data_IF_776134006260
#
_entry.id   IF_776134006260
#
_cell.length_a   1.000
_cell.length_b   1.000
_cell.length_c   1.000
_cell.angle_alpha   90.00
_cell.angle_beta   90.00
_cell.angle_gamma   90.00
#
_symmetry.space_group_name_H-M   'P 1'
#
loop_
_entity.id
_entity.type
_entity.pdbx_description
1 polymer ?
#
# COMPACT_ATOMS: atom_id res chain seq x y z
N UNK A 1 8.58 22.05 3.60
CA UNK A 1 7.35 21.70 2.15
C UNK A 1 8.33 20.73 1.76
N UNK A 2 7.98 19.64 1.29
CA UNK A 2 7.90 17.91 1.48
C UNK A 2 8.14 18.18 -0.27
N UNK A 3 8.48 16.81 -0.65
CA UNK A 3 8.41 16.77 -2.15
C UNK A 3 6.99 15.67 -2.50
N UNK A 4 6.79 16.29 -3.33
CA UNK A 4 5.29 15.07 -3.96
C UNK A 4 5.76 13.35 -3.76
N UNK A 5 4.57 13.04 -3.22
CA UNK A 5 5.07 11.61 -3.47
C UNK A 5 4.46 10.91 -4.41
N UNK A 6 5.38 10.18 -4.96
CA UNK A 6 5.57 9.46 -6.22
C UNK A 6 5.33 8.23 -6.31
N UNK A 7 3.94 7.46 -6.92
CA UNK A 7 3.49 5.95 -6.98
C UNK A 7 3.52 5.11 -8.32
N UNK A 8 4.49 4.52 -8.47
CA UNK A 8 4.48 4.11 -9.74
C UNK A 8 3.67 2.57 -9.89
N UNK A 9 2.84 2.17 -10.57
CA UNK A 9 2.37 1.17 -10.38
C UNK A 9 2.40 -0.03 -11.57
N UNK A 10 2.77 -0.56 -10.93
CA UNK A 10 3.15 -2.22 -12.12
C UNK A 10 2.73 -3.70 -12.09
N UNK A 11 2.41 -3.88 -12.84
CA UNK A 11 1.04 -4.93 -12.70
C UNK A 11 2.17 -6.16 -13.96
N UNK A 12 1.85 -7.32 -13.13
CA UNK A 12 2.99 -8.41 -13.59
C UNK A 12 1.76 -9.45 -14.68
N UNK A 13 2.56 -9.22 -15.96
CA UNK A 13 1.89 -10.20 -17.29
C UNK A 13 1.18 -11.84 -16.85
N UNK A 14 1.97 -12.08 -15.69
CA UNK A 14 1.72 -13.70 -15.07
C UNK A 14 1.39 -13.68 -14.04
N UNK A 15 0.62 -12.31 -13.88
CA UNK A 15 0.11 -12.50 -12.12
C UNK A 15 -0.59 -10.99 -12.32
N UNK A 16 -1.68 -10.89 -13.34
CA UNK A 16 -2.78 -10.37 -13.76
C UNK A 16 -3.35 -9.40 -12.26
N UNK A 17 -3.65 -10.18 -11.12
CA UNK A 17 -4.36 -9.61 -9.95
C UNK A 17 -3.29 -9.49 -9.07
N UNK A 18 -1.82 -9.15 -9.29
CA UNK A 18 -0.97 -9.13 -8.00
C UNK A 18 -0.26 -7.76 -8.51
N UNK A 19 -0.26 -6.33 -8.42
CA UNK A 19 0.17 -5.27 -8.30
C UNK A 19 0.71 -4.69 -7.60
N UNK A 20 2.09 -4.05 -8.01
CA UNK A 20 2.94 -3.50 -7.27
C UNK A 20 3.25 -2.48 -7.21
N UNK A 21 3.40 -1.30 -6.39
CA UNK A 21 3.69 -0.16 -5.98
C UNK A 21 4.25 0.08 -5.39
N UNK A 22 5.61 1.03 -6.27
CA UNK A 22 6.85 1.61 -5.63
C UNK A 22 6.54 3.19 -5.38
N UNK A 23 7.01 3.17 -4.35
CA UNK A 23 6.85 4.63 -4.08
C UNK A 23 8.09 5.44 -3.66
N UNK A 24 8.12 6.99 -3.63
CA UNK A 24 9.95 7.48 -3.45
C UNK A 24 9.97 7.92 -2.31
N UNK A 25 8.95 7.15 -1.20
CA UNK A 25 9.22 7.06 0.56
C UNK A 25 9.31 5.78 0.62
N UNK A 26 9.93 5.72 2.14
CA UNK A 26 9.57 4.40 2.39
C UNK A 26 8.63 4.19 3.20
N UNK A 27 7.95 3.20 3.53
CA UNK A 27 6.95 2.60 3.77
C UNK A 27 6.87 1.86 5.39
N UNK A 28 8.41 1.04 5.31
CA UNK A 28 8.87 -0.11 6.30
C UNK A 28 10.26 0.66 6.39
N UNK A 29 10.64 0.65 7.89
CA UNK A 29 12.22 0.84 8.07
C UNK A 29 12.85 -0.26 7.76
N UNK A 30 12.60 -1.19 7.77
CA UNK A 30 13.21 -2.88 7.37
C UNK A 30 12.59 -4.12 7.55
N UNK A 31 12.67 -5.01 7.08
CA UNK A 31 11.87 -5.73 6.86
C UNK A 31 10.78 -5.88 5.79
N UNK A 32 10.03 -6.68 6.50
CA UNK A 32 9.08 -7.05 5.70
C UNK A 32 7.51 -7.24 6.19
N UNK A 33 6.49 -6.56 5.92
CA UNK A 33 5.17 -6.57 6.65
C UNK A 33 4.16 -7.35 5.78
N UNK A 34 3.67 -8.02 5.87
CA UNK A 34 2.39 -9.23 5.82
C UNK A 34 1.07 -8.70 6.14
N UNK A 35 -0.17 -8.54 5.49
CA UNK A 35 -1.38 -8.55 5.96
C UNK A 35 -1.95 -9.49 5.58
N UNK A 36 -3.03 -10.00 5.63
CA UNK A 36 -4.47 -10.87 5.17
C UNK A 36 -5.58 -10.30 5.52
N UNK A 37 -5.45 -9.17 6.51
CA UNK A 37 -6.67 -8.64 7.12
C UNK A 37 -6.30 -6.89 7.65
N UNK A 38 -7.50 -6.02 7.31
CA UNK A 38 -7.51 -4.51 9.07
C UNK A 38 -7.08 -5.29 9.93
N UNK A 39 -6.95 -6.69 10.51
CA UNK A 39 -6.85 -6.94 12.00
C UNK A 39 -5.25 -7.10 11.87
N UNK A 40 -4.35 -7.28 11.30
CA UNK A 40 -2.85 -7.48 11.37
C UNK A 40 -2.15 -5.90 11.23
N UNK A 41 -3.31 -5.00 11.02
CA UNK A 41 -2.17 -3.32 10.99
C UNK A 41 -2.90 -3.20 12.51
N UNK A 42 -1.38 -3.03 13.21
CA UNK A 42 -1.68 -2.95 14.89
C UNK A 42 -1.47 -1.65 15.26
N UNK A 43 -0.55 -0.70 14.22
CA UNK A 43 -0.48 0.62 14.66
C UNK A 43 -0.82 1.40 14.11
N UNK A 44 -1.34 2.87 14.63
CA UNK A 44 -2.10 3.76 13.47
C UNK A 44 -0.75 4.95 13.12
N UNK A 45 0.35 4.37 13.61
CA UNK A 45 1.56 5.73 13.47
C UNK A 45 2.48 4.88 12.67
N UNK A 46 2.55 4.13 12.15
CA UNK A 46 3.61 3.13 11.31
C UNK A 46 2.81 3.13 9.60
N UNK A 47 3.57 3.98 9.00
CA UNK A 47 3.02 4.20 7.63
C UNK A 47 2.21 2.66 7.03
N UNK A 48 3.08 1.57 6.93
CA UNK A 48 2.66 0.09 6.59
C UNK A 48 1.45 -0.08 6.79
N UNK A 49 1.37 -0.24 8.23
CA UNK A 49 0.24 -0.67 8.95
C UNK A 49 -0.51 0.23 8.75
N UNK A 50 -0.97 1.63 8.61
CA UNK A 50 -2.10 2.74 8.35
C UNK A 50 -2.18 2.58 6.96
N UNK A 51 -1.10 1.71 5.95
CA UNK A 51 -1.50 1.90 4.91
C UNK A 51 -2.42 0.38 4.26
N UNK A 52 -2.11 -0.52 5.17
CA UNK A 52 -2.83 -1.57 5.21
C UNK A 52 -4.12 -1.42 5.50
N UNK A 53 -4.49 -0.78 7.03
CA UNK A 53 -5.86 -0.62 7.21
C UNK A 53 -6.54 0.32 6.37
N UNK A 54 -6.24 1.30 5.61
CA UNK A 54 -6.93 1.87 4.55
C UNK A 54 -7.18 0.99 3.55
N UNK A 55 -5.88 0.45 3.14
CA UNK A 55 -6.78 -0.51 1.91
C UNK A 55 -7.68 -1.70 2.08
N UNK A 56 -7.74 -2.60 3.01
CA UNK A 56 -8.44 -3.36 3.65
C UNK A 56 -9.49 -2.48 4.20
N UNK A 57 -10.08 -1.45 4.25
CA UNK A 57 -11.52 -0.51 4.41
C UNK A 57 -11.77 -0.66 3.62
N UNK A 58 -11.33 -0.02 2.18
CA UNK A 58 -11.87 0.15 0.76
C UNK A 58 -12.34 -1.13 0.21
N UNK A 59 -11.58 -2.15 0.67
CA UNK A 59 -11.89 -3.67 0.04
C UNK A 59 -11.61 -3.92 -1.24
N UNK A 60 -11.63 -4.93 -1.23
CA UNK A 60 -11.35 -5.58 -2.81
C UNK A 60 -9.60 -6.32 -2.68
N UNK A 61 -9.06 -6.40 -1.45
CA UNK A 61 -7.73 -6.49 -1.28
C UNK A 61 -7.56 -8.07 -0.31
N UNK A 62 -6.69 -9.01 -1.14
CA UNK A 62 -7.05 -10.24 0.00
C UNK A 62 -5.33 -10.23 0.16
N UNK A 63 -4.39 -9.66 0.11
CA UNK A 63 -3.51 -9.79 0.41
C UNK A 63 -2.35 -7.97 0.26
N UNK A 64 -1.49 -8.52 1.18
CA UNK A 64 -1.05 -6.68 1.08
C UNK A 64 0.88 -7.29 1.71
N UNK A 65 1.94 -6.57 1.02
CA UNK A 65 2.76 -7.00 1.06
C UNK A 65 3.75 -5.95 1.26
N UNK A 66 4.40 -5.52 2.31
CA UNK A 66 5.43 -4.28 2.33
C UNK A 66 6.70 -4.54 2.83
N UNK A 67 7.61 -3.82 1.59
CA UNK A 67 9.03 -3.69 2.23
C UNK A 67 9.69 -2.73 1.55
N UNK A 68 10.04 -1.76 2.17
CA UNK A 68 10.97 -0.77 1.85
C UNK A 68 9.76 0.13 1.77
N UNK A 69 10.40 0.48 0.24
CA UNK A 69 9.15 1.47 -0.65
C UNK A 69 8.22 0.40 -1.55
N UNK A 70 8.30 -0.57 -1.71
CA UNK A 70 6.87 -1.28 -2.51
C UNK A 70 6.21 -2.25 -1.67
N UNK A 71 4.77 -1.65 -1.79
CA UNK A 71 3.81 -2.11 -1.43
C UNK A 71 3.16 -3.41 -2.40
N UNK A 72 3.22 -4.65 -2.37
CA UNK A 72 2.31 -5.53 -3.52
C UNK A 72 0.89 -6.11 -2.93
N UNK A 73 0.19 -5.36 -3.66
CA UNK A 73 -0.95 -5.83 -3.61
C UNK A 73 -1.68 -7.18 -4.18
N UNK A 74 -2.12 -8.04 -3.31
CA UNK A 74 -3.07 -9.18 -4.05
C UNK A 74 -4.88 -8.86 -4.36
N UNK A 75 -5.28 -8.40 -4.92
CA UNK A 75 -6.80 -7.79 -4.91
C UNK A 75 -7.30 -9.32 -5.25
N UNK A 76 -8.60 -9.10 -4.94
CA UNK A 76 -9.42 -9.80 -4.71
C UNK A 76 -10.27 -9.99 -6.24
N UNK A 77 -10.99 -11.02 -6.30
CA UNK A 77 -11.40 -11.42 -7.58
C UNK A 77 -12.47 -10.57 -8.10
N UNK A 78 -12.29 -10.10 -9.24
CA UNK A 78 -13.06 -9.10 -9.58
C UNK A 78 -13.03 -7.21 -9.61
N UNK A 79 -11.77 -7.23 -8.33
CA UNK A 79 -11.56 -5.61 -8.22
C UNK A 79 -10.55 -5.35 -9.02
N UNK A 80 -10.59 -3.77 -8.93
CA UNK A 80 -9.22 -3.21 -9.62
C UNK A 80 -8.77 -2.46 -9.07
N UNK A 81 -7.06 -2.10 -9.18
CA UNK A 81 -6.19 -1.50 -8.48
C UNK A 81 -6.49 0.03 -8.23
N UNK A 82 -7.90 0.44 -8.80
CA UNK A 82 -8.55 1.93 -9.11
C UNK A 82 -8.64 2.59 -7.60
N UNK A 83 -7.80 3.65 -7.55
CA UNK A 83 -7.80 4.65 -6.36
C UNK A 83 -6.58 4.14 -5.47
N UNK A 84 -6.01 2.97 -5.76
CA UNK A 84 -5.02 2.52 -4.62
C UNK A 84 -3.92 3.59 -4.57
N UNK A 85 -3.20 4.11 -5.86
CA UNK A 85 -2.37 5.39 -6.50
C UNK A 85 -2.77 6.50 -5.18
N UNK A 86 -3.78 7.03 -5.19
CA UNK A 86 -4.29 7.79 -4.11
C UNK A 86 -4.38 7.48 -2.87
N UNK A 87 -4.67 6.16 -2.46
CA UNK A 87 -4.69 5.88 -1.18
C UNK A 87 -2.95 6.28 -0.54
N UNK A 88 -2.21 5.57 -1.46
CA UNK A 88 -1.24 5.85 -0.86
C UNK A 88 -0.39 6.98 -1.29
N UNK A 89 -0.40 7.64 -1.91
CA UNK A 89 0.40 9.07 -1.95
C UNK A 89 -0.42 10.01 -1.10
N UNK A 90 -1.86 9.65 -0.65
CA UNK A 90 -1.86 10.53 0.29
C UNK A 90 -2.16 9.98 2.02
N UNK A 91 -1.26 8.93 2.24
CA UNK A 91 -0.45 8.46 3.31
C UNK A 91 0.23 8.94 4.19
N UNK A 92 0.56 10.11 2.98
CA UNK A 92 1.90 11.43 4.27
C UNK A 92 0.98 12.32 3.97
N UNK A 93 0.24 12.62 3.60
CA UNK A 93 -0.46 13.93 3.45
C UNK A 93 -0.23 14.91 5.21
N UNK A 94 -0.74 13.87 5.76
CA UNK A 94 -0.54 14.62 7.05
C UNK A 94 0.62 14.74 7.46
N UNK A 95 1.87 14.35 7.44
CA UNK A 95 3.32 14.57 7.32
C UNK A 95 3.68 15.79 6.86
N UNK A 96 3.19 16.56 6.16
CA UNK A 96 3.25 17.90 5.33
C UNK A 96 2.76 18.71 5.86
N UNK A 97 2.83 19.09 7.03
CA UNK A 97 1.95 20.54 7.74
C UNK A 97 3.28 20.91 8.39
#
# INVERSE_FOLDING_TARGET
MGQPVRVAEKISPSSPGTIRFETNRPLTGMGHCYYHGAEDALSDEDPADVLASRLFARGGIDYLHVHGNVATVDLSKGYTSEGIVDIIAGLFAHYEI
#
